data_IF_014973097550
#
_entry.id   IF_014973097550
#
_cell.length_a   1.000
_cell.length_b   1.000
_cell.length_c   1.000
_cell.angle_alpha   90.00
_cell.angle_beta   90.00
_cell.angle_gamma   90.00
#
_symmetry.space_group_name_H-M   'P 1'
#
loop_
_entity.id
_entity.type
_entity.pdbx_description
1 polymer ?
#
# COMPACT_ATOMS: atom_id res chain seq x y z
N UNK A 1 -34.61 25.54 21.01
CA UNK A 1 -33.65 24.90 20.23
C UNK A 1 -33.14 23.64 21.16
N UNK A 2 -33.13 23.22 20.83
CA UNK A 2 -32.51 21.55 21.44
C UNK A 2 -31.54 21.41 20.45
N UNK A 3 -30.10 21.47 21.28
CA UNK A 3 -28.67 21.70 20.77
C UNK A 3 -28.48 20.07 20.16
N UNK A 4 -27.58 19.89 19.55
CA UNK A 4 -27.33 18.24 19.22
C UNK A 4 -26.59 17.53 20.10
N UNK A 5 -26.04 18.53 21.10
CA UNK A 5 -25.58 18.55 22.46
C UNK A 5 -26.50 18.08 23.58
N UNK A 6 -27.93 17.18 23.16
CA UNK A 6 -28.59 17.11 23.92
C UNK A 6 -28.88 15.23 23.63
N UNK A 7 -28.10 14.77 22.76
CA UNK A 7 -27.97 13.50 21.85
C UNK A 7 -26.75 12.80 23.03
N UNK A 8 -27.14 11.73 23.58
CA UNK A 8 -26.18 10.93 24.43
C UNK A 8 -25.07 10.31 23.40
N UNK A 9 -23.64 10.51 24.12
CA UNK A 9 -22.08 10.42 23.54
C UNK A 9 -22.12 9.10 22.79
N UNK A 10 -23.10 7.69 23.22
CA UNK A 10 -23.04 6.63 22.04
C UNK A 10 -23.73 7.12 20.96
N UNK A 11 -25.02 7.91 20.88
CA UNK A 11 -25.54 8.09 19.57
C UNK A 11 -24.16 9.16 18.42
N UNK A 12 -23.99 10.20 19.12
CA UNK A 12 -23.14 10.94 18.90
C UNK A 12 -21.62 10.08 17.79
N UNK A 13 -20.89 9.11 18.93
CA UNK A 13 -20.30 8.35 18.23
C UNK A 13 -20.54 7.03 17.51
N UNK A 14 -21.56 6.55 17.55
CA UNK A 14 -22.63 6.19 16.10
C UNK A 14 -22.56 6.86 14.65
N UNK A 15 -23.13 8.04 14.97
CA UNK A 15 -23.20 8.68 13.86
C UNK A 15 -21.82 9.36 13.00
N UNK A 16 -20.97 10.14 13.94
CA UNK A 16 -19.62 10.68 13.71
C UNK A 16 -18.42 9.21 12.95
N UNK A 17 -19.00 8.40 13.75
CA UNK A 17 -17.86 6.99 13.09
C UNK A 17 -18.59 6.62 11.75
N UNK A 18 -19.26 7.12 10.90
CA UNK A 18 -19.83 7.28 10.07
C UNK A 18 -19.16 8.06 8.63
N UNK A 19 -18.45 9.08 9.56
CA UNK A 19 -18.31 9.97 8.70
C UNK A 19 -16.60 9.92 7.77
N UNK A 20 -16.41 10.41 6.65
CA UNK A 20 -15.38 10.52 6.09
C UNK A 20 -14.02 11.05 7.42
N UNK A 21 -13.47 10.58 7.63
CA UNK A 21 -11.72 10.90 8.19
C UNK A 21 -11.85 12.23 8.23
N UNK A 22 -11.53 13.06 7.25
CA UNK A 22 -11.34 14.77 6.24
C UNK A 22 -11.97 15.15 6.94
N UNK A 23 -14.03 14.79 6.72
CA UNK A 23 -14.34 15.63 7.51
C UNK A 23 -14.46 15.70 9.20
N UNK A 24 -13.95 14.57 9.78
CA UNK A 24 -13.97 14.47 11.48
C UNK A 24 -12.78 15.61 11.78
N UNK A 25 -11.76 15.54 10.95
CA UNK A 25 -11.00 16.46 11.27
C UNK A 25 -11.23 17.80 11.15
N UNK A 26 -12.02 18.29 10.06
CA UNK A 26 -12.32 19.61 10.35
C UNK A 26 -13.82 19.83 11.66
N UNK A 27 -14.08 18.53 11.95
CA UNK A 27 -15.21 18.67 13.08
C UNK A 27 -14.22 18.79 14.28
N UNK A 28 -13.28 18.31 14.98
CA UNK A 28 -12.18 18.98 15.78
C UNK A 28 -11.83 20.06 15.82
N UNK A 29 -12.31 21.19 15.38
CA UNK A 29 -11.93 22.46 15.08
C UNK A 29 -12.96 23.16 15.86
N UNK A 30 -14.70 22.86 15.71
CA UNK A 30 -15.88 22.99 16.03
C UNK A 30 -16.46 23.38 17.50
N UNK A 31 -15.72 22.39 17.92
CA UNK A 31 -15.75 22.40 19.73
C UNK A 31 -14.87 21.59 20.59
N UNK A 32 -15.08 21.48 21.67
CA UNK A 32 -13.75 20.91 22.77
C UNK A 32 -14.76 19.65 23.11
N UNK A 33 -15.79 19.36 23.19
CA UNK A 33 -16.52 17.83 23.04
C UNK A 33 -16.73 17.11 22.01
N UNK A 34 -16.54 17.64 20.89
CA UNK A 34 -16.12 16.90 19.70
C UNK A 34 -14.87 16.20 19.31
N UNK A 35 -13.85 17.75 19.88
CA UNK A 35 -12.41 17.22 19.90
C UNK A 35 -12.28 16.32 20.68
N UNK A 36 -12.97 15.90 21.66
CA UNK A 36 -12.38 15.37 23.16
C UNK A 36 -12.66 13.56 22.64
N UNK A 37 -14.47 14.11 22.25
CA UNK A 37 -14.88 12.44 21.36
C UNK A 37 -13.76 11.97 19.85
N UNK A 38 -13.71 12.63 19.06
CA UNK A 38 -13.17 12.28 18.12
C UNK A 38 -11.69 11.82 18.50
N UNK A 39 -10.98 12.12 19.43
CA UNK A 39 -9.60 11.72 19.73
C UNK A 39 -9.67 10.49 21.30
N UNK A 40 -11.26 10.34 20.97
CA UNK A 40 -10.83 9.52 22.37
C UNK A 40 -10.54 7.90 21.03
N UNK A 41 -9.30 6.99 22.54
CA UNK A 41 -9.17 5.69 21.79
C UNK A 41 -10.61 5.04 21.20
N UNK A 42 -11.14 5.21 22.19
CA UNK A 42 -12.55 4.06 22.02
C UNK A 42 -13.19 4.71 20.05
N UNK A 43 -13.30 5.51 19.61
CA UNK A 43 -13.46 6.17 18.91
C UNK A 43 -12.66 6.11 17.68
N UNK A 44 -11.71 6.47 18.01
CA UNK A 44 -10.77 6.29 16.95
C UNK A 44 -10.52 4.70 16.39
N UNK A 45 -10.59 3.64 17.22
CA UNK A 45 -10.84 2.20 17.32
C UNK A 45 -11.90 1.93 16.12
N UNK A 46 -13.26 2.43 16.84
CA UNK A 46 -14.37 2.38 16.13
C UNK A 46 -14.57 3.00 14.49
N UNK A 47 -13.88 4.20 14.16
CA UNK A 47 -14.04 4.57 13.41
C UNK A 47 -13.02 3.97 12.14
N UNK A 48 -12.16 3.30 12.81
CA UNK A 48 -11.01 2.84 12.21
C UNK A 48 -11.18 1.41 11.61
N UNK A 49 -12.05 0.86 12.73
CA UNK A 49 -12.88 -0.83 12.12
C UNK A 49 -14.14 -0.59 11.12
N UNK A 50 -14.93 0.53 11.39
CA UNK A 50 -15.95 0.99 10.11
C UNK A 50 -15.31 1.11 8.78
N UNK A 51 -14.48 1.63 9.09
CA UNK A 51 -13.51 2.24 7.56
C UNK A 51 -12.43 0.48 7.01
N UNK A 52 -12.20 0.36 7.50
CA UNK A 52 -11.42 -1.18 6.85
C UNK A 52 -12.67 -1.74 6.76
N UNK A 53 -14.28 -2.06 7.46
CA UNK A 53 -15.47 -3.15 7.49
C UNK A 53 -16.01 -2.69 6.29
N UNK A 54 -16.35 -0.96 5.78
CA UNK A 54 -16.90 -0.56 4.41
C UNK A 54 -16.40 -0.11 3.63
N UNK A 55 -15.24 -0.48 3.63
CA UNK A 55 -14.10 0.38 2.50
C UNK A 55 -14.40 0.57 1.23
N UNK A 56 -14.72 1.81 1.39
CA UNK A 56 -14.88 2.60 0.10
C UNK A 56 -13.67 2.99 -0.30
N UNK A 57 -12.84 2.12 -0.67
CA UNK A 57 -11.43 1.90 -0.72
C UNK A 57 -10.71 3.22 -1.76
N UNK A 58 -9.79 3.71 -0.57
CA UNK A 58 -8.97 5.11 -1.89
C UNK A 58 -7.82 3.63 -2.41
N UNK A 59 -7.34 3.79 -3.38
CA UNK A 59 -5.88 3.02 -3.86
C UNK A 59 -5.09 4.17 -4.45
N UNK A 60 -3.71 3.79 -3.35
CA UNK A 60 -2.83 4.55 -3.87
C UNK A 60 -2.19 3.98 -5.10
N UNK A 61 -1.84 4.34 -5.88
CA UNK A 61 -1.26 3.97 -7.18
C UNK A 61 0.67 4.37 -7.49
N UNK A 62 1.18 3.79 -7.25
CA UNK A 62 2.60 4.02 -7.70
C UNK A 62 2.78 4.21 -9.22
N UNK A 63 3.40 5.10 -9.95
CA UNK A 63 3.68 5.24 -11.22
C UNK A 63 5.06 5.74 -11.41
N UNK A 64 5.89 5.21 -12.68
CA UNK A 64 7.13 5.79 -12.99
C UNK A 64 6.63 5.75 -14.15
N UNK A 65 7.54 7.19 -14.67
CA UNK A 65 7.79 7.70 -16.25
C UNK A 65 9.00 7.42 -16.75
N UNK A 66 9.65 6.01 -16.29
CA UNK A 66 10.84 5.83 -16.46
C UNK A 66 12.18 7.04 -16.21
N UNK A 67 11.49 8.01 -15.54
CA UNK A 67 12.50 9.06 -15.01
C UNK A 67 13.04 8.74 -13.69
N UNK A 68 13.19 7.69 -12.94
CA UNK A 68 13.84 7.76 -11.60
C UNK A 68 12.84 8.42 -10.35
N UNK A 69 11.73 9.11 -11.06
CA UNK A 69 10.84 9.80 -10.39
C UNK A 69 9.37 9.12 -10.54
N UNK A 70 9.12 8.91 -9.26
CA UNK A 70 7.65 7.66 -8.97
C UNK A 70 6.84 9.18 -8.49
N UNK A 71 5.58 8.73 -9.22
CA UNK A 71 4.12 9.53 -8.53
C UNK A 71 3.05 8.96 -8.15
N UNK A 72 2.54 9.43 -7.39
CA UNK A 72 1.61 8.70 -6.61
C UNK A 72 0.27 9.34 -6.80
N UNK A 73 -0.62 8.34 -7.35
CA UNK A 73 -2.45 8.74 -7.03
C UNK A 73 -3.11 7.86 -5.89
N UNK A 74 -3.97 8.91 -4.97
CA UNK A 74 -5.51 8.42 -4.56
C UNK A 74 -6.41 8.49 -5.28
N UNK A 75 -7.12 7.03 -5.44
CA UNK A 75 -8.32 6.83 -6.16
C UNK A 75 -9.42 6.69 -4.96
N UNK A 76 -10.32 7.06 -5.24
CA UNK A 76 -11.64 6.66 -4.05
C UNK A 76 -12.48 5.92 -5.52
N UNK A 77 -12.64 4.74 -5.34
CA UNK A 77 -13.04 3.89 -5.98
C UNK A 77 -14.93 3.87 -6.06
N UNK A 78 -15.25 4.39 -4.93
CA UNK A 78 -16.72 4.16 -5.15
C UNK A 78 -17.46 5.86 -5.55
N UNK A 79 -16.15 6.82 -5.57
CA UNK A 79 -16.62 7.97 -6.36
C UNK A 79 -16.60 7.78 -7.80
N UNK A 80 -15.36 7.01 -7.86
CA UNK A 80 -15.46 6.40 -9.26
C UNK A 80 -15.06 7.54 -10.57
N UNK A 81 -14.65 9.27 -10.09
CA UNK A 81 -14.57 10.62 -10.49
C UNK A 81 -13.46 11.15 -10.44
N UNK A 82 -12.35 11.06 -9.46
CA UNK A 82 -11.49 11.65 -9.32
C UNK A 82 -10.58 10.96 -8.56
N UNK A 83 -9.43 11.57 -9.30
CA UNK A 83 -8.50 10.70 -8.82
C UNK A 83 -6.71 11.57 -8.63
N UNK A 84 -6.57 11.47 -7.60
CA UNK A 84 -6.04 12.99 -6.92
C UNK A 84 -4.19 12.48 -6.88
N UNK A 85 -3.58 13.52 -7.12
CA UNK A 85 -2.23 13.47 -6.97
C UNK A 85 -1.97 13.74 -5.51
N UNK A 86 -1.22 11.93 -4.77
CA UNK A 86 -0.88 12.47 -3.51
C UNK A 86 0.52 12.69 -3.42
N UNK A 87 1.20 13.33 -3.28
CA UNK A 87 2.35 14.30 -3.36
C UNK A 87 3.16 13.79 -2.07
N UNK A 88 4.60 12.93 -1.75
CA UNK A 88 4.97 12.37 -0.45
C UNK A 88 5.56 13.55 0.42
N UNK A 89 5.39 13.52 1.28
CA UNK A 89 6.57 14.46 2.08
C UNK A 89 7.53 14.69 2.12
N UNK A 90 8.32 14.02 1.74
CA UNK A 90 10.10 13.94 1.34
C UNK A 90 10.30 13.18 -0.24
N UNK A 91 11.04 14.03 -0.78
CA UNK A 91 11.43 13.50 -2.57
C UNK A 91 12.35 12.38 -2.02
N UNK A 92 12.31 11.54 -2.77
CA UNK A 92 13.50 10.24 -3.16
C UNK A 92 12.64 9.00 -2.34
N UNK A 93 11.77 9.18 -1.54
CA UNK A 93 11.04 7.85 -0.91
C UNK A 93 9.82 7.61 -1.70
N UNK A 94 9.75 5.82 -1.39
CA UNK A 94 8.94 5.57 -1.95
C UNK A 94 7.67 4.95 -0.87
N UNK A 95 6.20 4.48 -1.63
CA UNK A 95 5.41 3.60 -0.55
C UNK A 95 5.99 2.05 -0.73
N UNK A 96 6.15 1.97 0.46
CA UNK A 96 6.82 0.38 0.93
C UNK A 96 5.22 -0.60 1.24
N UNK A 97 4.62 -0.23 2.11
CA UNK A 97 3.21 -0.45 2.79
C UNK A 97 2.50 0.16 2.99
N UNK A 98 1.16 -0.13 3.28
CA UNK A 98 0.14 0.65 3.76
C UNK A 98 -0.62 -0.88 4.86
N UNK A 99 -0.60 0.15 6.18
CA UNK A 99 -2.01 -0.69 6.89
C UNK A 99 -2.37 0.51 8.08
N UNK A 100 -3.84 0.29 8.63
CA UNK A 100 -4.57 0.96 9.20
C UNK A 100 -4.71 2.34 8.77
N UNK A 101 -4.66 2.57 7.87
CA UNK A 101 -4.46 3.89 6.65
C UNK A 101 -3.34 4.73 7.33
N UNK A 102 -2.15 4.02 7.86
CA UNK A 102 -0.79 4.60 7.62
C UNK A 102 0.03 4.51 6.78
N UNK A 103 0.65 4.66 5.87
CA UNK A 103 1.78 4.76 4.86
C UNK A 103 2.92 4.53 5.23
N UNK A 104 3.96 3.34 4.70
CA UNK A 104 5.18 3.47 5.55
C UNK A 104 6.25 3.70 3.92
N UNK A 105 6.68 4.82 3.75
CA UNK A 105 8.15 5.32 3.30
C UNK A 105 9.01 4.92 3.34
N UNK A 106 9.85 4.38 2.27
CA UNK A 106 11.62 4.30 2.66
C UNK A 106 12.38 5.22 1.14
N UNK A 107 13.62 5.36 1.41
CA UNK A 107 14.65 5.68 0.75
C UNK A 107 15.09 4.56 -0.30
N UNK A 108 14.58 3.11 -0.09
CA UNK A 108 14.85 1.88 -0.91
C UNK A 108 16.30 1.37 0.02
N UNK A 109 16.66 2.44 0.75
CA UNK A 109 18.53 1.99 1.30
C UNK A 109 18.21 1.60 2.85
N UNK A 110 18.29 2.73 3.41
CA UNK A 110 18.55 2.84 5.24
C UNK A 110 17.48 3.65 5.43
N UNK A 111 16.58 4.49 5.46
CA UNK A 111 15.35 4.80 6.06
C UNK A 111 13.98 4.59 5.78
N UNK A 112 13.53 4.63 6.97
CA UNK A 112 12.00 3.68 6.94
C UNK A 112 11.47 5.31 7.60
N UNK A 113 9.79 6.00 6.93
CA UNK A 113 9.37 6.69 7.55
C UNK A 113 7.81 6.78 7.51
N UNK A 114 6.85 7.10 8.49
CA UNK A 114 5.68 6.88 8.81
C UNK A 114 4.82 7.87 8.16
N UNK A 115 3.41 8.25 7.12
CA UNK A 115 3.27 8.65 6.80
C UNK A 115 1.31 8.58 6.99
N UNK A 116 0.52 9.98 7.57
CA UNK A 116 -0.51 9.25 7.64
C UNK A 116 -0.88 10.35 6.60
N UNK A 117 -1.62 10.74 5.67
CA UNK A 117 -1.98 11.36 4.64
C UNK A 117 -2.99 12.04 5.07
N UNK A 118 -4.14 11.66 5.60
CA UNK A 118 -5.20 12.25 6.13
C UNK A 118 -4.83 13.32 7.52
N UNK A 119 -4.22 12.93 8.62
CA UNK A 119 -3.36 13.95 9.42
C UNK A 119 -2.19 14.86 8.98
N UNK A 120 -2.00 14.68 7.69
CA UNK A 120 -0.68 15.23 7.41
C UNK A 120 0.62 14.87 8.17
N UNK A 121 0.28 14.00 9.58
CA UNK A 121 1.56 13.87 10.18
C UNK A 121 2.83 12.76 9.38
N UNK A 122 3.51 12.88 9.66
CA UNK A 122 4.93 12.31 9.27
C UNK A 122 6.33 12.46 9.92
N UNK A 123 6.82 11.21 10.03
CA UNK A 123 7.99 11.08 11.44
C UNK A 123 8.50 9.99 10.10
N UNK A 124 9.86 10.90 10.81
CA UNK A 124 11.12 9.87 10.10
C UNK A 124 11.73 8.45 11.42
N UNK A 125 11.83 6.92 10.88
CA UNK A 125 11.99 6.56 11.98
C UNK A 125 13.76 6.60 11.95
N UNK A 126 14.16 5.66 12.91
CA UNK A 126 16.08 5.61 12.92
C UNK A 126 16.20 5.11 11.68
N UNK A 127 17.58 5.43 10.91
CA UNK A 127 17.66 4.86 10.14
C UNK A 127 18.34 2.93 10.55
N UNK A 128 17.99 2.01 9.58
CA UNK A 128 18.68 0.77 9.88
C UNK A 128 20.63 0.50 9.95
N UNK A 129 20.86 -0.44 10.30
CA UNK A 129 21.91 -0.22 10.01
C UNK A 129 22.57 -0.60 9.18
N UNK A 130 23.85 0.09 9.01
CA UNK A 130 24.33 0.64 7.95
C UNK A 130 25.25 -0.97 6.79
N UNK A 131 24.93 -1.10 5.74
CA UNK A 131 25.30 -1.99 5.25
C UNK A 131 27.02 -2.22 4.99
N UNK A 132 27.76 -3.18 5.53
CA UNK A 132 29.20 -3.06 5.29
C UNK A 132 29.29 -3.33 3.75
N UNK A 133 29.80 -2.29 3.14
CA UNK A 133 30.15 -1.95 1.24
C UNK A 133 29.67 -2.41 0.55
N UNK A 134 29.18 -1.47 -0.47
CA UNK A 134 29.22 -1.80 -2.08
C UNK A 134 29.56 -3.38 -2.33
N UNK A 135 28.70 -3.96 -2.16
CA UNK A 135 28.33 -5.16 -2.99
C UNK A 135 27.21 -4.64 -4.13
N UNK A 136 27.90 -5.33 -5.41
CA UNK A 136 27.18 -5.28 -6.78
C UNK A 136 25.79 -6.31 -6.77
N UNK A 137 24.99 -6.03 -6.74
CA UNK A 137 24.14 -6.95 -7.00
C UNK A 137 22.59 -7.48 -5.40
N UNK A 138 23.50 -6.14 -4.62
CA UNK A 138 22.63 -5.73 -3.23
C UNK A 138 21.09 -5.12 -3.73
N UNK A 139 19.81 -5.84 -3.23
CA UNK A 139 18.73 -5.69 -3.27
C UNK A 139 17.88 -5.00 -1.79
N UNK A 140 16.95 -4.08 -1.37
CA UNK A 140 16.82 -4.05 -0.64
C UNK A 140 15.34 -3.85 -0.69
N UNK A 141 14.29 -4.64 0.18
CA UNK A 141 12.86 -4.76 0.05
C UNK A 141 12.48 -3.96 1.68
N UNK A 142 11.54 -3.16 1.92
CA UNK A 142 10.57 -3.60 2.66
C UNK A 142 9.49 -4.11 2.94
N UNK A 143 8.93 -3.82 4.08
CA UNK A 143 7.63 -4.19 3.99
C UNK A 143 7.19 -3.42 5.89
N UNK A 144 5.69 -3.87 5.64
CA UNK A 144 4.87 -2.92 7.13
C UNK A 144 3.72 -3.55 7.42
N UNK A 145 3.75 -3.30 8.64
CA UNK A 145 2.35 -4.01 8.90
C UNK A 145 1.98 -4.36 10.52
N UNK A 146 0.99 -4.46 11.04
CA UNK A 146 0.39 -4.32 12.52
C UNK A 146 0.39 -5.43 13.15
N UNK A 147 0.52 -5.36 14.20
CA UNK A 147 0.42 -6.96 15.37
C UNK A 147 -0.64 -6.68 16.10
N UNK A 148 -1.99 -7.28 16.29
CA UNK A 148 -2.55 -7.14 16.61
C UNK A 148 -2.92 -7.90 18.03
N UNK A 149 -2.46 -8.45 18.48
CA UNK A 149 -1.77 -8.95 19.77
C UNK A 149 -1.10 -7.76 20.64
N UNK A 150 -0.10 -7.39 19.98
CA UNK A 150 0.45 -6.38 20.94
C UNK A 150 0.57 -4.86 20.87
N UNK A 151 -0.27 -4.64 19.64
CA UNK A 151 -1.08 -3.86 18.96
C UNK A 151 0.39 -2.74 18.27
N UNK A 152 1.41 -3.21 17.90
CA UNK A 152 2.44 -2.63 17.65
C UNK A 152 2.63 -2.68 15.77
N UNK A 153 3.02 -1.23 15.24
CA UNK A 153 3.40 -1.53 14.36
C UNK A 153 4.99 -2.11 13.79
N UNK A 154 5.45 -2.88 12.53
CA UNK A 154 6.56 -3.26 12.61
C UNK A 154 6.73 -2.74 11.20
N UNK A 155 8.13 -2.52 11.35
CA UNK A 155 8.88 -2.23 9.75
C UNK A 155 9.51 -3.62 9.55
N UNK A 156 9.56 -3.84 8.16
CA UNK A 156 10.90 -5.26 8.12
C UNK A 156 11.70 -5.00 6.78
N UNK A 157 13.16 -4.94 6.77
CA UNK A 157 13.98 -4.62 5.85
C UNK A 157 14.58 -5.96 5.54
N UNK A 158 14.48 -6.27 4.42
CA UNK A 158 15.15 -7.16 3.53
C UNK A 158 16.00 -7.03 2.95
N UNK A 159 17.54 -7.57 3.10
CA UNK A 159 18.26 -7.12 1.98
C UNK A 159 18.80 -8.58 1.44
N UNK A 160 18.91 -8.67 0.17
CA UNK A 160 18.75 -9.55 -0.80
C UNK A 160 20.32 -9.44 -1.22
N UNK A 161 21.52 -10.59 -1.44
CA UNK A 161 22.50 -10.60 -2.28
C UNK A 161 22.34 -11.45 -3.26
N UNK A 162 22.43 -11.32 -4.32
CA UNK A 162 22.50 -12.37 -5.60
C UNK A 162 20.67 -13.12 -5.46
N UNK A 163 19.49 -12.32 -5.26
CA UNK A 163 17.81 -13.24 -4.80
C UNK A 163 18.16 -13.57 -3.88
N UNK A 164 19.56 -14.01 -3.04
CA UNK A 164 18.93 -14.79 -1.72
C UNK A 164 19.03 -13.93 -0.28
N UNK A 165 18.38 -13.74 0.63
CA UNK A 165 17.91 -12.94 2.00
C UNK A 165 19.50 -13.14 2.45
N UNK A 166 20.01 -11.88 2.88
CA UNK A 166 21.46 -11.94 3.07
C UNK A 166 21.51 -11.36 4.61
N UNK A 167 20.11 -10.70 5.19
CA UNK A 167 20.43 -9.62 5.95
C UNK A 167 18.80 -9.53 6.23
N UNK A 168 18.14 -9.48 7.50
CA UNK A 168 16.69 -9.26 8.13
C UNK A 168 16.86 -8.22 9.35
N UNK A 169 16.55 -7.07 9.23
CA UNK A 169 16.28 -5.74 10.72
C UNK A 169 14.83 -6.09 10.21
N UNK A 170 14.20 -5.70 12.01
CA UNK A 170 12.91 -5.51 12.55
C UNK A 170 12.69 -4.02 12.67
N UNK A 171 12.07 -3.13 12.74
CA UNK A 171 11.75 -2.37 13.47
C UNK A 171 10.82 -2.00 13.86
N UNK A 172 10.68 -1.78 15.27
CA UNK A 172 9.34 -2.04 16.23
C UNK A 172 9.18 -0.29 16.15
N UNK A 173 7.59 0.10 15.66
CA UNK A 173 7.50 1.42 15.70
C UNK A 173 6.99 1.90 17.25
N UNK A 174 7.55 2.67 17.86
CA UNK A 174 7.72 3.79 19.45
C UNK A 174 8.18 3.10 20.36
N UNK A 175 9.27 1.74 20.27
CA UNK A 175 10.14 1.32 20.61
C UNK A 175 11.62 1.85 20.46
N UNK A 176 11.66 2.17 19.19
CA UNK A 176 12.96 2.92 18.52
C UNK A 176 13.95 2.32 17.97
N UNK A 177 13.91 0.68 17.77
CA UNK A 177 15.10 0.13 17.77
C UNK A 177 14.93 -0.57 16.47
N UNK A 178 16.38 -1.04 15.89
CA UNK A 178 15.90 -2.04 14.44
C UNK A 178 17.00 -3.34 15.56
N UNK A 179 16.08 -4.61 15.04
CA UNK A 179 16.61 -5.59 15.46
C UNK A 179 16.74 -6.43 14.45
N UNK A 180 18.51 -7.21 14.16
CA UNK A 180 18.70 -8.08 12.91
C UNK A 180 17.84 -9.28 13.38
N UNK A 181 17.39 -10.36 12.79
CA UNK A 181 16.87 -11.87 12.95
C UNK A 181 17.57 -12.43 12.09
N UNK A 182 17.94 -13.26 12.90
CA UNK A 182 18.46 -14.46 12.56
C UNK A 182 18.18 -15.55 11.06
N UNK A 183 19.03 -15.17 9.88
CA UNK A 183 18.45 -15.92 8.65
C UNK A 183 18.88 -17.35 8.81
N UNK A 184 18.09 -17.92 8.65
CA UNK A 184 18.31 -19.69 7.83
C UNK A 184 18.75 -19.76 6.69
N UNK A 185 19.82 -19.41 5.38
CA UNK A 185 19.91 -18.87 4.08
C UNK A 185 19.34 -19.89 2.79
N UNK A 186 17.91 -20.00 3.21
CA UNK A 186 16.94 -21.31 2.48
C UNK A 186 16.13 -20.43 1.56
N UNK A 187 15.53 -19.25 1.25
CA UNK A 187 15.26 -18.64 0.38
C UNK A 187 15.46 -17.68 -0.52
N UNK A 188 14.91 -18.29 -1.46
CA UNK A 188 15.45 -17.34 -2.38
C UNK A 188 14.03 -16.58 -3.30
N UNK A 189 14.03 -15.81 -3.47
CA UNK A 189 13.06 -14.33 -3.69
C UNK A 189 13.20 -14.20 -5.06
N UNK A 190 12.26 -14.64 -6.49
CA UNK A 190 12.09 -13.68 -7.25
C UNK A 190 11.43 -13.00 -7.81
N UNK A 191 10.45 -12.28 -7.18
CA UNK A 191 9.56 -10.74 -6.87
C UNK A 191 9.84 -10.32 -6.26
N UNK A 192 11.07 -9.57 -6.04
CA UNK A 192 11.51 -8.72 -5.25
C UNK A 192 11.51 -7.45 -5.41
N UNK A 193 11.13 -7.30 -6.54
CA UNK A 193 10.50 -6.00 -6.96
C UNK A 193 8.43 -5.44 -7.00
N UNK A 194 7.91 -6.54 -6.99
CA UNK A 194 6.47 -6.51 -6.60
C UNK A 194 6.35 -5.87 -5.10
N UNK A 195 4.77 -5.87 -5.27
CA UNK A 195 4.13 -5.23 -3.62
C UNK A 195 4.59 -6.35 -2.32
N UNK A 196 4.69 -6.40 -1.44
CA UNK A 196 4.74 -6.78 -0.06
C UNK A 196 3.53 -6.84 0.54
N UNK A 197 2.34 -7.66 -0.01
CA UNK A 197 1.13 -7.79 0.73
C UNK A 197 1.32 -8.05 2.37
N UNK A 198 0.63 -7.38 3.14
CA UNK A 198 0.50 -7.63 4.55
C UNK A 198 -1.06 -8.34 4.53
N UNK A 199 -0.75 -9.51 5.30
CA UNK A 199 -2.51 -9.80 5.19
C UNK A 199 -1.81 -11.23 6.76
N UNK A 200 -2.97 -11.21 7.55
CA UNK A 200 -3.48 -11.99 8.54
C UNK A 200 -1.92 -11.92 9.77
N UNK A 201 -1.15 -11.23 9.80
CA UNK A 201 0.07 -10.92 10.91
C UNK A 201 1.12 -10.94 10.14
N UNK A 202 1.23 -11.53 8.74
CA UNK A 202 2.37 -11.96 8.19
C UNK A 202 2.34 -10.81 6.39
N UNK A 203 4.15 -11.07 6.11
CA UNK A 203 4.53 -10.32 5.03
C UNK A 203 4.75 -11.20 4.02
N UNK A 204 4.28 -11.11 2.83
CA UNK A 204 4.59 -12.43 1.69
C UNK A 204 5.27 -11.98 0.19
N UNK A 205 5.88 -13.28 -0.05
CA UNK A 205 6.17 -12.29 -1.62
C UNK A 205 7.13 -14.12 -2.11
N UNK A 206 6.66 -14.07 -3.34
CA UNK A 206 7.06 -15.34 -4.51
C UNK A 206 8.18 -15.68 -4.01
N UNK A 207 8.62 -16.89 -3.87
CA UNK A 207 10.01 -17.76 -4.01
C UNK A 207 9.77 -18.83 -4.16
N UNK A 208 11.56 -19.77 -4.07
CA UNK A 208 11.85 -20.74 -4.62
C UNK A 208 12.61 -21.37 -3.40
N UNK A 209 11.91 -22.76 -3.29
CA UNK A 209 12.54 -23.54 -1.87
C UNK A 209 12.80 -24.96 -2.50
N UNK A 210 13.68 -25.42 -2.71
CA UNK A 210 14.28 -26.90 -2.74
C UNK A 210 13.82 -26.89 -4.59
N UNK A 211 13.71 -26.07 -5.38
CA UNK A 211 12.99 -26.17 -6.48
C UNK A 211 12.20 -26.24 -7.04
N UNK A 212 11.13 -25.67 -5.78
CA UNK A 212 10.14 -25.44 -5.95
C UNK A 212 9.06 -24.31 -5.80
N UNK A 213 8.07 -23.81 -6.22
CA UNK A 213 8.01 -22.35 -6.14
C UNK A 213 7.06 -22.29 -4.76
N UNK A 214 7.19 -21.44 -3.92
CA UNK A 214 6.99 -21.52 -2.67
C UNK A 214 6.31 -19.56 -2.13
N UNK A 215 5.39 -20.03 -1.50
CA UNK A 215 4.77 -18.25 -1.19
C UNK A 215 5.43 -18.13 0.31
N UNK A 216 6.72 -17.65 0.16
CA UNK A 216 8.02 -16.69 1.29
C UNK A 216 6.91 -16.13 2.38
N UNK A 217 6.70 -16.44 3.46
CA UNK A 217 5.68 -15.51 4.42
C UNK A 217 6.39 -15.24 5.65
N UNK A 218 6.34 -13.94 6.33
CA UNK A 218 7.22 -13.56 7.37
C UNK A 218 6.21 -12.84 8.23
N UNK A 219 6.39 -14.26 9.11
CA UNK A 219 5.92 -13.44 10.73
C UNK A 219 6.25 -12.30 11.06
N UNK A 220 5.09 -11.23 11.44
CA UNK A 220 5.60 -10.20 12.25
C UNK A 220 5.79 -10.31 13.69
N UNK A 221 5.27 -10.99 14.67
CA UNK A 221 4.57 -11.00 15.70
C UNK A 221 5.81 -12.54 16.68
N UNK A 222 5.65 -13.68 15.64
CA UNK A 222 7.06 -14.20 15.79
C UNK A 222 8.44 -13.99 15.54
N UNK A 223 8.31 -13.18 14.20
CA UNK A 223 9.64 -12.76 13.71
C UNK A 223 10.26 -13.63 12.78
N UNK A 224 9.79 -15.00 12.55
CA UNK A 224 10.29 -15.92 11.33
C UNK A 224 9.47 -15.76 10.04
N UNK A 225 10.57 -16.46 9.13
CA UNK A 225 9.93 -17.39 8.43
C UNK A 225 9.10 -18.51 7.94
N UNK A 226 8.36 -18.90 7.30
CA UNK A 226 7.62 -20.01 6.95
C UNK A 226 7.46 -19.69 5.52
N UNK A 227 6.87 -21.07 4.55
CA UNK A 227 6.48 -21.27 3.35
C UNK A 227 5.27 -22.05 3.54
N UNK A 228 4.59 -21.24 2.12
CA UNK A 228 3.35 -21.83 2.31
C UNK A 228 3.18 -22.26 1.00
N UNK A 229 1.98 -22.76 0.56
CA UNK A 229 2.27 -23.53 -0.69
C UNK A 229 0.94 -22.71 -1.84
N UNK A 230 1.25 -22.52 -3.11
CA UNK A 230 0.53 -22.08 -4.03
C UNK A 230 -0.65 -23.05 -4.18
N UNK A 231 -1.89 -22.48 -4.87
CA UNK A 231 -2.73 -23.48 -5.36
C UNK A 231 -2.56 -24.20 -6.61
N UNK A 232 -2.94 -24.95 -6.61
CA UNK A 232 -2.74 -25.74 -7.88
C UNK A 232 -3.86 -25.28 -8.63
N UNK A 233 -2.85 -24.83 -10.11
CA UNK A 233 -3.11 -24.46 -11.12
C UNK A 233 -2.14 -25.05 -12.04
N UNK A 234 -3.16 -24.75 -13.57
CA UNK A 234 -2.59 -25.48 -14.76
C UNK A 234 -1.21 -24.28 -15.14
N UNK A 235 -0.09 -24.50 -14.45
CA UNK A 235 0.81 -23.62 -14.54
C UNK A 235 1.19 -23.72 -16.31
N UNK A 236 1.87 -22.85 -16.61
CA UNK A 236 2.27 -22.31 -17.75
C UNK A 236 3.51 -21.28 -17.41
N UNK A 237 4.75 -21.50 -16.91
CA UNK A 237 5.58 -20.66 -16.31
C UNK A 237 6.14 -20.06 -17.13
N UNK A 238 6.36 -20.77 -18.37
CA UNK A 238 6.94 -19.71 -19.45
C UNK A 238 6.46 -18.45 -19.73
N UNK A 239 4.98 -18.16 -19.80
CA UNK A 239 4.16 -17.00 -20.16
C UNK A 239 3.00 -16.74 -18.88
N UNK A 240 3.11 -16.87 -18.31
CA UNK A 240 2.11 -16.96 -16.80
C UNK A 240 2.78 -15.64 -15.87
N UNK A 241 2.33 -14.55 -16.20
CA UNK A 241 2.73 -13.59 -14.61
C UNK A 241 2.11 -14.00 -13.35
N UNK A 242 2.72 -14.14 -12.49
CA UNK A 242 2.00 -14.07 -11.35
C UNK A 242 2.64 -13.28 -10.32
N UNK A 243 1.33 -12.60 -9.26
CA UNK A 243 1.80 -11.77 -8.33
C UNK A 243 0.61 -12.15 -7.03
N UNK A 244 1.40 -11.84 -5.99
CA UNK A 244 0.84 -12.14 -4.71
C UNK A 244 0.06 -10.34 -4.47
N UNK A 245 -0.62 -10.20 -3.67
CA UNK A 245 -1.24 -8.83 -3.40
C UNK A 245 -2.42 -9.38 -1.98
N UNK A 246 -3.02 -8.47 -1.34
CA UNK A 246 -4.08 -8.01 -0.45
C UNK A 246 -5.38 -7.85 -1.55
N UNK A 247 -6.12 -8.98 -1.40
CA UNK A 247 -7.55 -8.32 -1.77
C UNK A 247 -8.52 -8.96 -0.98
N UNK A 248 -9.15 -8.20 -0.30
CA UNK A 248 -11.15 -8.73 0.32
C UNK A 248 -10.27 -9.11 2.12
N UNK A 249 -8.82 -8.23 2.15
CA UNK A 249 -8.28 -8.55 3.17
C UNK A 249 -7.87 -9.77 3.21
N UNK A 250 -7.62 -11.15 2.38
CA UNK A 250 -7.18 -12.30 1.90
C UNK A 250 -6.18 -12.33 1.45
N UNK A 251 -5.12 -13.34 1.53
CA UNK A 251 -3.85 -13.68 0.30
C UNK A 251 -4.19 -14.08 -0.64
N UNK A 252 -3.90 -12.99 -1.85
CA UNK A 252 -4.55 -13.47 -2.90
C UNK A 252 -3.42 -13.65 -4.29
N UNK A 253 -3.67 -14.68 -5.13
CA UNK A 253 -2.70 -14.67 -6.24
C UNK A 253 -3.76 -14.09 -7.24
N UNK A 254 -2.91 -13.48 -8.24
CA UNK A 254 -3.02 -12.81 -9.28
C UNK A 254 -2.35 -13.36 -10.15
N UNK A 255 -3.02 -14.32 -11.12
CA UNK A 255 -2.51 -14.92 -12.43
C UNK A 255 -3.28 -14.14 -13.82
N UNK A 256 -2.11 -13.77 -14.85
CA UNK A 256 -1.99 -12.92 -16.12
C UNK A 256 -2.02 -14.60 -16.50
N UNK A 257 -2.83 -14.83 -17.44
CA UNK A 257 -2.34 -15.79 -18.23
C UNK A 257 -2.89 -15.63 -20.20
N UNK A 258 -1.18 -15.10 -20.44
CA UNK A 258 -0.73 -13.56 -21.36
C UNK A 258 -1.63 -14.65 -23.23
N UNK A 259 -2.58 -13.71 -23.39
CA UNK A 259 -3.53 -13.14 -24.28
C UNK A 259 -4.79 -13.93 -24.09
N UNK A 260 -5.34 -14.42 -22.75
CA UNK A 260 -6.19 -15.08 -22.36
C UNK A 260 -7.45 -14.52 -21.73
N UNK A 261 -6.56 -14.15 -20.11
CA UNK A 261 -7.50 -13.95 -18.95
C UNK A 261 -6.50 -13.60 -17.86
N UNK A 262 -7.55 -13.03 -17.04
CA UNK A 262 -6.64 -12.27 -15.81
C UNK A 262 -7.65 -13.93 -14.63
N UNK A 263 -7.09 -14.64 -14.06
CA UNK A 263 -7.70 -14.60 -12.80
C UNK A 263 -7.37 -14.41 -11.18
N UNK A 264 -8.40 -14.29 -10.26
CA UNK A 264 -8.06 -13.96 -9.35
C UNK A 264 -7.88 -14.93 -8.47
N UNK A 265 -7.40 -15.80 -7.59
CA UNK A 265 -7.31 -16.43 -6.41
C UNK A 265 -7.31 -16.16 -4.89
N UNK A 266 -7.84 -16.81 -4.32
CA UNK A 266 -7.74 -16.27 -2.77
C UNK A 266 -7.89 -17.78 -1.65
N UNK A 267 -6.84 -17.23 -0.92
CA UNK A 267 -7.06 -18.25 0.19
C UNK A 267 -7.95 -17.81 1.24
N UNK A 268 -8.62 -18.74 0.79
CA UNK A 268 -9.55 -18.22 2.69
C UNK A 268 -9.56 -18.81 3.48
N UNK A 269 -8.87 -20.21 3.94
CA UNK A 269 -8.23 -20.17 5.35
C UNK A 269 -7.08 -19.87 5.36
N UNK A 270 -6.21 -19.03 6.07
CA UNK A 270 -4.90 -19.07 5.90
C UNK A 270 -3.80 -19.92 6.42
N UNK A 271 -3.18 -20.02 5.39
CA UNK A 271 -2.41 -21.10 5.06
C UNK A 271 -2.49 -22.74 4.86
N UNK A 272 -3.97 -22.90 4.34
CA UNK A 272 -4.16 -24.40 4.23
C UNK A 272 -4.48 -23.67 2.79
N UNK A 273 -4.19 -25.16 1.64
CA UNK A 273 -3.25 -24.87 0.99
C UNK A 273 -4.65 -25.16 -0.08
N UNK A 274 -5.46 -26.09 0.22
CA UNK A 274 -6.43 -26.66 -0.40
C UNK A 274 -8.08 -25.68 0.17
N UNK A 275 -7.55 -24.33 0.47
CA UNK A 275 -8.25 -23.49 0.65
C UNK A 275 -8.69 -22.31 -0.53
N UNK A 276 -7.81 -22.38 -0.96
CA UNK A 276 -7.43 -21.47 -2.30
C UNK A 276 -8.57 -21.98 -3.14
N UNK A 277 -9.11 -20.48 -3.24
CA UNK A 277 -10.47 -20.50 -3.95
C UNK A 277 -10.11 -19.52 -5.25
N UNK A 278 -10.59 -20.04 -7.11
CA UNK A 278 -10.44 -19.10 -8.13
C UNK A 278 -11.66 -18.14 -7.78
N UNK A 279 -11.88 -17.26 -7.40
CA UNK A 279 -12.46 -15.97 -7.37
C UNK A 279 -13.15 -15.49 -8.57
N UNK A 280 -12.33 -14.98 -9.34
CA UNK A 280 -12.82 -14.14 -11.18
C UNK A 280 -11.77 -14.84 -12.10
N UNK A 281 -12.03 -14.95 -13.36
CA UNK A 281 -11.59 -15.40 -14.32
C UNK A 281 -11.99 -14.06 -15.65
N UNK A 282 -10.96 -13.37 -15.56
CA UNK A 282 -12.03 -11.97 -16.53
C UNK A 282 -11.32 -12.29 -17.74
N UNK A 283 -11.77 -12.63 -18.59
CA UNK A 283 -11.07 -12.33 -20.60
C UNK A 283 -10.08 -11.60 -20.41
N UNK A 284 -9.48 -11.42 -21.50
CA UNK A 284 -8.73 -10.11 -22.03
C UNK A 284 -10.03 -9.49 -23.04
N UNK A 285 -10.33 -8.24 -23.01
CA UNK A 285 -11.13 -7.89 -23.98
C UNK A 285 -10.78 -7.79 -25.29
N UNK A 286 -11.32 -7.76 -26.17
CA UNK A 286 -10.66 -9.10 -27.60
C UNK A 286 -9.83 -7.29 -28.25
N UNK A 287 -8.72 -7.76 -29.03
CA UNK A 287 -8.02 -6.80 -29.59
C UNK A 287 -7.25 -5.49 -29.37
N UNK A 288 -6.29 -6.49 -28.64
CA UNK A 288 -5.47 -5.17 -27.63
C UNK A 288 -4.16 -6.24 -28.67
N UNK A 289 -2.93 -5.67 -28.28
CA UNK A 289 -1.37 -5.91 -28.88
C UNK A 289 -1.67 -6.94 -27.77
N UNK A 290 -0.87 -8.39 -27.72
CA UNK A 290 -0.54 -9.16 -26.88
C UNK A 290 0.49 -8.45 -25.75
N UNK A 291 1.30 -8.21 -25.78
CA UNK A 291 2.21 -6.97 -25.43
C UNK A 291 1.97 -5.70 -24.70
N UNK A 292 0.31 -5.57 -24.87
CA UNK A 292 0.02 -4.23 -24.32
C UNK A 292 -1.19 -4.26 -23.28
N UNK A 293 -1.76 -5.59 -23.41
CA UNK A 293 -2.78 -5.79 -21.87
C UNK A 293 -2.69 -6.41 -20.69
N UNK A 294 -2.24 -5.69 -19.80
CA UNK A 294 -2.57 -5.85 -18.20
C UNK A 294 -3.34 -5.39 -17.59
N UNK A 295 -4.24 -6.38 -17.42
CA UNK A 295 -4.85 -6.24 -16.20
C UNK A 295 -5.03 -6.56 -14.67
N UNK A 296 -4.66 -5.22 -14.24
CA UNK A 296 -4.76 -5.20 -12.48
C UNK A 296 -6.04 -4.89 -12.08
N UNK A 297 -6.73 -6.13 -10.96
CA UNK A 297 -7.82 -5.84 -10.10
C UNK A 297 -7.28 -5.22 -8.97
N UNK A 298 -7.77 -4.13 -8.83
CA UNK A 298 -7.57 -3.32 -7.45
C UNK A 298 -8.51 -3.28 -6.61
N UNK A 299 -9.36 -3.87 -6.69
CA UNK A 299 -10.75 -4.43 -5.33
C UNK A 299 -11.89 -4.72 -6.04
N UNK A 300 -12.49 -5.47 -4.98
CA UNK A 300 -14.35 -5.24 -5.57
C UNK A 300 -15.06 -4.39 -4.92
N UNK A 301 -16.16 -3.99 -5.65
CA UNK A 301 -16.85 -2.51 -4.88
C UNK A 301 -18.05 -3.06 -4.34
N UNK A 302 -18.99 -2.07 -3.16
CA UNK A 302 -19.85 -2.64 -2.53
C UNK A 302 -21.22 -3.63 -3.12
N UNK A 303 -21.09 -3.76 -4.57
CA UNK A 303 -21.99 -4.27 -5.39
C UNK A 303 -21.30 -5.69 -5.86
N UNK A 304 -20.22 -6.18 -5.58
CA UNK A 304 -19.61 -7.40 -5.94
C UNK A 304 -18.56 -7.24 -6.65
N UNK A 305 -19.20 -6.30 -7.54
CA UNK A 305 -18.16 -6.06 -9.25
C UNK A 305 -16.73 -5.74 -9.07
N UNK A 306 -16.09 -6.41 -9.49
CA UNK A 306 -14.25 -6.22 -9.40
C UNK A 306 -13.85 -5.45 -9.86
N UNK A 307 -13.39 -4.28 -9.52
CA UNK A 307 -12.72 -2.70 -10.13
C UNK A 307 -11.35 -3.46 -10.67
N UNK A 308 -11.07 -2.98 -11.72
CA UNK A 308 -9.99 -3.54 -13.07
C UNK A 308 -9.41 -2.58 -13.43
N UNK A 309 -8.08 -2.05 -13.81
CA UNK A 309 -7.65 -1.30 -14.34
C UNK A 309 -6.84 -2.20 -15.78
N UNK A 310 -7.30 -1.59 -16.86
CA UNK A 310 -6.41 -1.90 -17.98
C UNK A 310 -5.59 -0.54 -18.17
N UNK A 311 -4.84 -1.23 -19.01
CA UNK A 311 -3.79 -0.18 -19.71
C UNK A 311 -4.49 0.20 -21.16
N UNK A 312 -4.16 1.71 -21.00
CA UNK A 312 -4.56 2.82 -21.96
C UNK A 312 -5.81 3.52 -21.42
N UNK A 313 -5.57 3.79 -20.01
CA UNK A 313 -6.74 4.77 -18.76
C UNK A 313 -7.55 4.36 -18.89
N UNK A 314 -8.51 3.22 -19.35
CA UNK A 314 -10.07 2.94 -18.97
C UNK A 314 -9.97 2.31 -17.34
N UNK A 315 -10.68 2.89 -16.65
CA UNK A 315 -10.97 1.54 -15.66
C UNK A 315 -12.53 0.74 -15.64
N UNK A 316 -12.43 -0.17 -15.60
CA UNK A 316 -13.49 -1.08 -16.05
C UNK A 316 -13.96 -1.88 -14.98
N UNK A 317 -15.41 -2.16 -14.01
CA UNK A 317 -15.83 -2.77 -13.63
C UNK A 317 -16.40 -3.97 -14.04
N UNK A 318 -15.76 -5.14 -13.58
CA UNK A 318 -16.50 -6.70 -14.24
C UNK A 318 -17.55 -7.17 -12.62
N UNK A 319 -18.90 -7.16 -13.40
CA UNK A 319 -19.88 -8.37 -12.61
C UNK A 319 -19.95 -9.56 -13.10
N UNK A 320 -19.47 -10.26 -12.42
CA UNK A 320 -19.89 -11.41 -12.04
C UNK A 320 -21.29 -11.92 -12.60
N UNK A 321 -22.56 -11.28 -11.91
CA UNK A 321 -23.38 -11.77 -11.72
C UNK A 321 -24.57 -11.16 -13.10
N UNK A 322 -23.96 -10.29 -13.78
CA UNK A 322 -24.70 -10.41 -15.63
C UNK A 322 -23.94 -10.31 -16.44
N UNK A 323 -23.81 -11.67 -16.65
CA UNK A 323 -23.15 -12.55 -18.07
C UNK A 323 -21.57 -12.22 -17.96
N UNK A 324 -20.86 -11.47 -17.02
CA UNK A 324 -19.90 -11.38 -17.33
C UNK A 324 -19.64 -9.10 -17.63
N UNK A 325 -20.37 -8.92 -17.53
CA UNK A 325 -20.49 -7.76 -18.17
C UNK A 325 -19.28 -6.91 -17.85
N UNK A 326 -18.71 -6.40 -18.38
CA UNK A 326 -17.82 -4.93 -18.62
C UNK A 326 -18.43 -4.02 -18.35
N UNK A 327 -18.17 -2.95 -17.28
CA UNK A 327 -18.83 -1.71 -17.28
C UNK A 327 -17.96 -0.92 -17.26
N UNK A 328 -17.44 0.21 -18.32
CA UNK A 328 -16.29 1.16 -18.68
C UNK A 328 -16.79 2.44 -17.59
N UNK A 329 -15.47 2.76 -17.00
CA UNK A 329 -15.59 3.83 -16.20
C UNK A 329 -14.20 4.70 -16.93
N UNK A 330 -14.57 5.88 -17.56
CA UNK A 330 -14.00 6.94 -17.71
C UNK A 330 -13.42 7.81 -16.46
N UNK A 331 -12.84 7.45 -16.04
CA UNK A 331 -11.67 7.92 -14.87
C UNK A 331 -10.66 8.92 -15.14
N UNK A 332 -10.91 10.46 -15.35
CA UNK A 332 -10.13 11.10 -15.84
C UNK A 332 -8.74 11.45 -15.13
N UNK A 333 -7.38 11.27 -15.68
CA UNK A 333 -6.17 11.62 -14.59
C UNK A 333 -5.36 9.68 -13.98
N UNK A 334 -6.27 8.96 -14.36
CA UNK A 334 -5.91 7.81 -14.30
C UNK A 334 -3.94 7.54 -15.56
N UNK A 335 -3.22 7.33 -14.56
CA UNK A 335 -1.94 7.06 -15.14
C UNK A 335 -2.69 5.56 -15.93
N UNK A 336 -1.65 5.64 -17.15
CA UNK A 336 -1.90 4.42 -18.58
C UNK A 336 -1.21 2.80 -17.85
N UNK A 337 -0.09 2.82 -16.93
CA UNK A 337 0.01 2.00 -16.07
C UNK A 337 0.41 2.10 -14.85
N UNK A 338 0.39 1.46 -13.86
CA UNK A 338 1.08 1.70 -12.47
C UNK A 338 1.83 -0.02 -12.57
N UNK A 339 3.10 0.23 -11.52
CA UNK A 339 3.73 -0.67 -10.88
C UNK A 339 3.69 -1.14 -9.51
N UNK A 340 2.46 -0.12 -8.74
CA UNK A 340 2.14 -1.31 -7.28
C UNK A 340 0.78 -0.79 -7.33
N UNK A 341 -0.03 -0.92 -6.68
CA UNK A 341 -0.95 -0.54 -5.44
C UNK A 341 -1.35 -0.82 -4.25
N UNK A 342 -1.60 -0.01 -3.61
CA UNK A 342 -2.14 -0.29 -2.09
C UNK A 342 -3.09 0.36 -1.76
N UNK A 343 -4.41 -0.85 -0.86
CA UNK A 343 -5.51 -0.23 -0.31
C UNK A 343 -4.79 1.01 0.87
N UNK A 344 -5.84 1.75 0.69
CA UNK A 344 -5.46 2.59 1.60
C UNK A 344 -6.96 3.12 2.26
N UNK A 345 -6.63 3.83 3.74
CA UNK A 345 -7.94 3.74 4.19
C UNK A 345 -7.93 5.46 4.95
N UNK A 346 -8.91 6.57 4.98
CA UNK A 346 -8.45 7.75 5.44
C UNK A 346 -8.56 7.28 7.12
N UNK A 347 -7.44 7.73 8.01
CA UNK A 347 -7.97 7.44 9.44
C UNK A 347 -7.32 8.91 10.05
N UNK A 348 -8.14 8.82 11.44
CA UNK A 348 -7.84 9.89 12.42
C UNK A 348 -6.45 8.90 13.15
N UNK A 349 -6.06 7.97 13.21
CA UNK A 349 -4.85 7.44 13.57
C UNK A 349 -3.55 8.32 13.80
N UNK A 350 -3.24 9.04 15.01
CA UNK A 350 -2.32 9.88 15.07
C UNK A 350 -0.88 8.75 15.61
N UNK A 351 0.37 9.03 14.76
CA UNK A 351 1.19 8.99 14.90
C UNK A 351 2.07 9.30 16.08
N UNK A 352 1.65 10.56 16.61
CA UNK A 352 2.21 10.72 17.94
C UNK A 352 1.45 10.04 19.25
N UNK A 353 0.75 9.63 19.13
CA UNK A 353 -0.44 8.00 19.88
C UNK A 353 0.84 6.89 19.73
N UNK A 354 1.77 6.73 18.55
CA UNK A 354 2.35 5.52 18.29
C UNK A 354 3.74 5.82 19.16
N UNK A 355 3.97 7.03 18.83
CA UNK A 355 5.74 6.95 18.71
C UNK A 355 5.90 7.03 20.43
N UNK A 356 6.64 6.71 20.90
CA UNK A 356 7.41 7.05 22.23
C UNK A 356 8.35 8.10 22.07
N UNK A 357 8.96 8.94 22.61
CA UNK A 357 9.83 10.38 22.79
C UNK A 357 10.65 10.23 21.23
N UNK A 358 9.84 10.97 19.88
CA UNK A 358 9.98 11.05 18.85
C UNK A 358 9.62 12.28 18.23
N UNK A 359 10.53 13.59 17.83
CA UNK A 359 9.74 14.59 17.57
C UNK A 359 8.69 14.34 15.93
N UNK A 360 7.88 14.90 16.15
CA UNK A 360 6.61 14.79 14.97
C UNK A 360 6.45 16.14 14.24
N UNK A 361 6.78 15.59 12.73
CA UNK A 361 6.60 16.94 11.93
C UNK A 361 5.80 16.84 11.07
N UNK A 362 4.36 17.59 11.49
CA UNK A 362 3.41 18.06 10.63
C UNK A 362 3.73 18.68 9.48
N UNK A 363 3.30 18.06 7.94
CA UNK A 363 3.95 18.49 6.63
C UNK A 363 2.51 19.87 6.40
N UNK A 364 2.72 20.98 6.69
CA UNK A 364 1.68 21.76 6.13
C UNK A 364 1.87 22.45 4.65
N UNK A 365 1.28 22.69 3.95
CA UNK A 365 0.84 22.82 2.21
C UNK A 365 1.30 24.19 2.22
N UNK A 366 1.55 25.19 3.44
CA UNK A 366 1.57 26.38 2.74
C UNK A 366 3.18 26.91 2.51
N UNK A 367 4.12 26.48 2.48
CA UNK A 367 5.53 26.92 2.14
C UNK A 367 5.60 26.65 0.60
N UNK A 368 5.91 27.35 -0.21
CA UNK A 368 6.33 27.30 -1.53
C UNK A 368 7.96 26.66 -1.04
N UNK A 369 8.11 25.52 -2.39
CA UNK A 369 9.43 25.50 -1.79
C UNK A 369 10.40 26.53 -3.27
N UNK A 370 11.22 26.95 -2.06
CA UNK A 370 12.04 28.49 -2.84
C UNK A 370 13.08 27.64 -4.24
N UNK A 371 12.50 28.09 -5.21
CA UNK A 371 13.42 27.84 -6.72
C UNK A 371 14.77 28.23 -5.94
N UNK A 372 15.89 27.34 -6.06
CA UNK A 372 17.10 27.89 -6.09
C UNK A 372 17.47 28.78 -7.34
N UNK A 373 18.67 29.63 -7.29
CA UNK A 373 19.10 31.03 -8.05
C UNK A 373 18.85 29.89 -9.26
N UNK A 374 18.18 30.72 -10.35
CA UNK A 374 18.49 30.50 -11.58
C UNK A 374 19.46 31.43 -12.49
N UNK A 375 20.77 30.30 -12.50
CA UNK A 375 21.72 31.33 -12.97
C UNK A 375 21.63 31.54 -14.02
N UNK A 376 20.59 32.77 -14.43
CA UNK A 376 21.15 33.45 -16.43
C UNK A 376 21.99 34.04 -16.29
N UNK A 377 23.11 33.68 -17.20
CA UNK A 377 24.22 34.45 -17.90
C UNK A 377 24.36 34.70 -19.07
N UNK A 378 23.44 35.61 -19.85
CA UNK A 378 23.63 36.02 -20.92
C UNK A 378 24.38 37.06 -20.98
N UNK A 379 25.75 37.00 -21.90
CA UNK A 379 26.56 37.92 -21.90
C UNK A 379 26.62 38.33 -23.59
N UNK A 380 25.76 39.19 -24.40
CA UNK A 380 26.12 39.44 -25.77
C UNK A 380 26.02 41.27 -25.45
N UNK A 381 26.95 41.45 -25.71
CA UNK A 381 27.69 43.65 -25.96
C UNK A 381 28.80 43.94 -26.64
N UNK A 382 28.55 43.74 -27.93
CA UNK A 382 29.71 44.68 -28.85
C UNK A 382 29.14 46.38 -28.34
N UNK A 383 29.73 47.04 -28.43
CA UNK A 383 30.89 47.78 -29.31
C UNK A 383 32.47 48.76 -28.94
N UNK A 384 33.51 48.68 -29.35
CA UNK A 384 34.25 49.45 -29.78
C UNK A 384 34.58 50.69 -29.19
N UNK A 385 35.90 51.26 -29.42
CA UNK A 385 35.95 52.65 -30.30
C UNK A 385 36.15 51.74 -31.90
#
# INVERSE_FOLDING_TARGET
>A
MSTIWSLEDGVMMDILSRLPAKCLMRCKCVCKPLQTLITSPCFLKLHLQIANDTASENIVLEYDKNTSIKYYYSLDIDACNEVRNLELPEPGVVVVGSCNGLLCLSDSKTSASLWNPTTKEYVKLLNAPSLCRQQLHLKIVFGFGFINTTKEYKVLRCVYYKFRISEVNVYTVGTGSWKTVDVVLLHEAQDIWKEVPYVNGNLHWSGVCDDIRKIISFDLEEEKFQNLSWPDYDADYDHDCVTLGAFEGQLSMFRDVMNSRVEIWSMKDYGVKESWTKLFSIAHPGVLDPYDCVVKPLTIRKKGDVFVHMNHKDLFSYCRTRNGIVEYHNVHGIPDWFLKRYSYVETLTSIASIMIDIDIVVVDETRPRRRGPSGAKHLHGKQRP
#
